data_IF_495682929070
#
_entry.id   IF_495682929070
#
_cell.length_a   1.000
_cell.length_b   1.000
_cell.length_c   1.000
_cell.angle_alpha   90.00
_cell.angle_beta   90.00
_cell.angle_gamma   90.00
#
_symmetry.space_group_name_H-M   'P 1'
#
loop_
_entity.id
_entity.type
_entity.pdbx_description
1 polymer ?
#
# COMPACT_ATOMS: atom_id res chain seq x y z
N UNK A 1 -71.97 15.30 11.96
CA UNK A 1 -70.46 14.37 11.74
C UNK A 1 -69.15 14.97 11.43
N UNK A 2 -68.07 15.32 12.33
CA UNK A 2 -67.10 15.86 11.42
C UNK A 2 -65.93 14.89 11.11
N UNK A 3 -65.58 15.07 9.95
CA UNK A 3 -64.51 13.91 9.57
C UNK A 3 -63.06 14.34 9.67
N UNK A 4 -62.30 13.65 10.47
CA UNK A 4 -61.12 14.08 11.05
C UNK A 4 -60.02 13.52 10.03
N UNK A 5 -59.77 14.47 9.09
CA UNK A 5 -58.49 13.76 8.06
C UNK A 5 -57.00 14.29 9.14
N UNK A 6 -56.50 12.91 9.32
CA UNK A 6 -54.97 12.76 9.97
C UNK A 6 -54.02 12.71 8.88
N UNK A 7 -53.55 14.22 8.61
CA UNK A 7 -52.20 13.89 8.07
C UNK A 7 -51.09 12.56 8.05
N UNK A 8 -51.00 11.94 6.72
CA UNK A 8 -49.96 11.25 6.86
C UNK A 8 -48.57 11.56 6.82
N UNK A 9 -47.83 11.38 7.74
CA UNK A 9 -46.24 12.24 7.16
C UNK A 9 -45.38 11.11 6.25
N UNK A 10 -45.16 11.48 5.17
CA UNK A 10 -44.34 10.66 4.27
C UNK A 10 -42.41 10.81 4.73
N UNK A 11 -42.23 10.40 5.86
CA UNK A 11 -40.61 10.30 5.93
C UNK A 11 -40.08 10.16 4.69
N UNK A 12 -39.40 10.74 4.59
CA UNK A 12 -38.40 10.85 3.14
C UNK A 12 -37.00 10.54 3.29
N UNK A 13 -36.42 8.71 3.86
CA UNK A 13 -35.46 8.70 4.25
C UNK A 13 -34.32 8.92 3.11
N UNK A 14 -33.42 9.82 3.25
CA UNK A 14 -32.42 10.24 2.65
C UNK A 14 -30.90 9.49 2.42
N UNK A 15 -31.38 7.98 1.51
CA UNK A 15 -30.19 7.00 2.06
C UNK A 15 -28.87 7.99 1.07
N UNK A 16 -27.82 8.46 2.33
CA UNK A 16 -26.53 9.29 2.10
C UNK A 16 -25.68 7.99 1.86
N UNK A 17 -25.31 8.15 -0.27
CA UNK A 17 -24.73 7.24 -0.51
C UNK A 17 -23.36 7.46 -0.13
N UNK A 18 -22.91 6.95 1.04
CA UNK A 18 -20.80 7.05 1.45
C UNK A 18 -20.57 6.62 0.40
N UNK A 19 -19.44 7.77 -0.38
CA UNK A 19 -18.32 7.58 -1.25
C UNK A 19 -17.34 6.90 -0.82
N UNK A 20 -17.12 5.53 -0.56
CA UNK A 20 -16.03 5.30 -0.13
C UNK A 20 -14.79 6.22 -0.60
N UNK A 21 -14.16 7.07 -0.29
CA UNK A 21 -12.88 7.40 -0.63
C UNK A 21 -11.56 6.36 -1.18
N UNK A 22 -11.09 6.27 -1.95
CA UNK A 22 -9.52 5.61 -1.97
C UNK A 22 -9.15 5.82 -1.31
N UNK A 23 -7.91 4.96 -0.90
CA UNK A 23 -6.83 5.33 0.25
C UNK A 23 -6.11 6.38 -0.80
N UNK A 24 -5.47 7.52 -0.33
CA UNK A 24 -4.20 8.05 -0.97
C UNK A 24 -3.00 7.61 -0.87
N UNK A 25 -2.86 7.61 -2.65
CA UNK A 25 -1.56 7.02 -2.97
C UNK A 25 -0.07 7.27 -1.80
N UNK A 26 0.96 6.40 -2.14
CA UNK A 26 2.05 6.43 -2.02
C UNK A 26 2.91 7.33 -3.01
N UNK A 27 3.65 8.32 -1.85
CA UNK A 27 5.02 8.89 -2.58
C UNK A 27 6.24 8.23 -2.80
N UNK A 28 6.39 7.97 -3.80
CA UNK A 28 8.06 7.20 -4.16
C UNK A 28 8.99 7.66 -5.27
N UNK A 29 9.76 7.57 -4.53
CA UNK A 29 11.07 7.93 -5.19
C UNK A 29 12.49 7.41 -5.00
N UNK A 30 12.91 7.56 -6.31
CA UNK A 30 13.91 6.36 -6.33
C UNK A 30 15.39 7.59 -5.97
N UNK A 31 15.71 6.71 -5.30
CA UNK A 31 17.36 7.33 -4.49
C UNK A 31 18.51 7.07 -5.35
N UNK A 32 18.65 5.46 -6.09
CA UNK A 32 20.10 5.02 -6.75
C UNK A 32 19.02 3.87 -7.54
N UNK A 33 19.67 3.82 -9.15
CA UNK A 33 19.99 2.56 -9.30
C UNK A 33 21.43 2.20 -9.91
N UNK A 34 21.26 0.29 -9.71
CA UNK A 34 23.21 0.53 -10.28
C UNK A 34 23.02 -1.00 -10.67
N UNK A 35 23.67 -0.98 -11.39
CA UNK A 35 24.51 -2.47 -12.33
C UNK A 35 25.19 -3.21 -10.82
N UNK A 36 24.63 -5.16 -10.66
CA UNK A 36 25.45 -5.86 -9.32
C UNK A 36 26.74 -5.72 -10.66
N UNK A 37 27.69 -5.19 -9.64
CA UNK A 37 28.95 -6.18 -10.56
C UNK A 37 29.14 -7.67 -10.36
N UNK A 38 29.89 -8.65 -10.69
CA UNK A 38 29.65 -10.29 -10.67
C UNK A 38 28.23 -10.86 -10.75
N UNK A 39 27.16 -9.99 -10.54
CA UNK A 39 26.01 -10.53 -10.99
C UNK A 39 25.31 -10.23 -12.73
N UNK A 40 25.35 -10.50 -13.45
CA UNK A 40 25.20 -10.44 -14.97
C UNK A 40 23.80 -9.99 -15.10
N UNK A 41 23.46 -9.24 -16.02
CA UNK A 41 22.24 -8.86 -15.73
C UNK A 41 21.34 -8.10 -14.84
N UNK A 42 21.61 -8.12 -13.69
CA UNK A 42 21.15 -7.65 -12.32
C UNK A 42 21.42 -6.31 -11.67
N UNK A 43 20.30 -5.24 -11.23
CA UNK A 43 20.72 -3.97 -10.94
C UNK A 43 19.93 -4.21 -9.12
N UNK A 44 20.56 -3.12 -8.33
CA UNK A 44 19.89 -3.01 -7.20
C UNK A 44 19.38 -1.20 -7.53
N UNK A 45 17.99 -1.24 -7.43
CA UNK A 45 17.63 -0.02 -6.61
C UNK A 45 16.92 -0.04 -5.66
N UNK A 46 17.08 1.32 -5.21
CA UNK A 46 16.67 1.68 -3.66
C UNK A 46 15.62 2.79 -3.95
N UNK A 47 14.51 2.84 -3.10
CA UNK A 47 13.46 3.50 -2.92
C UNK A 47 13.21 3.68 -1.61
N UNK A 48 12.75 5.39 -1.55
CA UNK A 48 12.04 5.04 -0.69
C UNK A 48 10.31 5.82 -0.87
N UNK A 49 9.60 4.94 0.21
CA UNK A 49 8.52 5.10 0.24
C UNK A 49 7.46 6.12 1.09
N UNK A 50 6.65 6.78 0.81
CA UNK A 50 5.85 7.37 2.05
C UNK A 50 4.92 7.27 1.86
N UNK A 51 4.12 6.36 2.88
CA UNK A 51 2.47 6.27 2.81
C UNK A 51 1.89 7.36 3.81
N UNK A 52 0.79 8.21 2.68
CA UNK A 52 0.08 9.24 4.04
C UNK A 52 -0.76 8.68 4.85
N UNK A 53 -0.91 9.51 5.73
CA UNK A 53 -2.35 9.25 6.96
C UNK A 53 -3.43 8.22 5.95
N UNK A 54 -3.36 7.11 6.42
CA UNK A 54 -4.86 6.25 6.01
C UNK A 54 -4.60 6.19 4.22
N UNK A 55 -3.31 6.16 3.76
CA UNK A 55 -3.00 5.82 2.76
C UNK A 55 -2.17 4.12 2.45
N UNK A 56 -1.56 4.03 1.27
CA UNK A 56 -1.32 2.34 0.97
C UNK A 56 -1.20 2.33 -0.38
N UNK A 57 -0.50 1.10 -1.15
CA UNK A 57 -0.32 0.26 -1.82
C UNK A 57 -2.27 -0.61 -2.98
N UNK A 58 -1.64 -0.11 -4.09
CA UNK A 58 -2.49 -1.39 -4.98
C UNK A 58 -2.27 -2.32 -4.71
N UNK A 59 -3.11 -3.53 -4.89
CA UNK A 59 -2.62 -4.80 -5.19
C UNK A 59 -1.06 -5.18 -6.34
N UNK A 60 -0.22 -5.11 -6.30
CA UNK A 60 1.07 -5.82 -7.17
C UNK A 60 1.81 -6.71 -6.27
N UNK A 61 2.91 -6.74 -7.45
CA UNK A 61 4.01 -7.86 -7.30
C UNK A 61 5.16 -7.30 -7.43
N UNK A 62 6.48 -7.95 -7.36
CA UNK A 62 7.80 -7.39 -7.62
C UNK A 62 8.46 -8.89 -8.41
N UNK A 63 9.31 -8.17 -9.58
CA UNK A 63 9.91 -9.42 -10.12
C UNK A 63 11.23 -9.38 -9.85
N UNK A 64 11.11 -8.95 -8.54
CA UNK A 64 12.52 -8.81 -7.77
C UNK A 64 12.66 -9.70 -6.55
N UNK A 65 13.77 -9.06 -5.89
CA UNK A 65 13.31 -9.53 -4.12
C UNK A 65 13.53 -8.11 -3.59
N UNK A 66 12.59 -8.11 -2.77
CA UNK A 66 12.43 -6.74 -2.15
C UNK A 66 12.67 -6.80 -0.66
N UNK A 67 13.51 -5.95 -0.02
CA UNK A 67 13.75 -5.93 1.58
C UNK A 67 13.36 -4.40 1.81
N UNK A 68 13.00 -4.51 2.56
CA UNK A 68 12.01 -3.09 3.02
C UNK A 68 12.29 -2.32 4.89
N UNK A 69 12.59 -2.06 4.62
CA UNK A 69 13.21 -1.03 5.90
C UNK A 69 12.44 -0.03 6.93
N UNK A 70 11.82 -0.10 7.67
CA UNK A 70 10.72 0.87 8.58
C UNK A 70 11.97 2.08 8.77
N UNK A 71 11.71 3.47 8.81
CA UNK A 71 12.59 4.79 9.13
C UNK A 71 11.36 4.85 9.87
N UNK A 72 9.65 5.40 9.71
CA UNK A 72 9.23 6.47 10.30
C UNK A 72 7.94 5.38 10.25
N UNK A 73 6.70 5.76 11.30
CA UNK A 73 5.99 5.35 11.62
C UNK A 73 5.80 3.70 11.70
N UNK A 74 4.81 3.06 11.00
CA UNK A 74 4.48 1.67 11.20
C UNK A 74 3.50 1.44 9.68
N UNK A 75 3.78 0.41 9.49
CA UNK A 75 3.30 -0.01 8.27
C UNK A 75 2.73 -1.57 8.14
N UNK A 76 1.28 -1.89 7.63
CA UNK A 76 0.49 -3.21 7.69
C UNK A 76 1.09 -3.59 6.11
N UNK A 77 1.87 -5.08 6.47
CA UNK A 77 1.98 -5.93 4.78
C UNK A 77 1.57 -7.06 4.95
N UNK A 78 1.16 -7.49 3.83
CA UNK A 78 0.55 -9.11 3.61
C UNK A 78 0.71 -9.24 2.19
N UNK A 79 1.17 -10.50 2.26
CA UNK A 79 1.37 -11.64 1.02
C UNK A 79 0.38 -12.35 0.63
N UNK A 80 0.40 -12.55 -0.70
CA UNK A 80 -0.85 -13.43 -0.85
C UNK A 80 -0.86 -14.76 -0.19
N UNK A 81 -1.58 -15.63 0.46
CA UNK A 81 -1.23 -17.05 1.43
C UNK A 81 -1.01 -16.68 2.78
N UNK A 82 -0.50 -15.43 3.18
CA UNK A 82 0.28 -15.11 4.35
C UNK A 82 -0.76 -14.82 5.33
N UNK A 83 -0.20 -14.34 6.87
CA UNK A 83 -1.01 -13.56 7.34
C UNK A 83 -0.64 -12.13 7.40
N UNK A 84 -1.22 -10.98 8.04
CA UNK A 84 -1.05 -9.42 7.68
C UNK A 84 0.34 -9.63 9.14
N UNK A 85 1.26 -8.34 8.60
CA UNK A 85 2.26 -8.12 9.97
C UNK A 85 2.23 -6.74 9.75
N UNK A 86 2.42 -6.57 10.57
CA UNK A 86 3.12 -4.74 11.44
C UNK A 86 4.23 -4.98 11.58
N UNK A 87 4.89 -4.23 10.68
CA UNK A 87 6.42 -3.55 10.66
C UNK A 87 6.52 -2.31 11.42
N UNK A 88 7.36 -1.97 12.01
CA UNK A 88 7.46 -0.98 12.86
C UNK A 88 8.62 -0.13 12.73
N UNK A 89 8.84 1.48 12.88
CA UNK A 89 10.25 1.85 12.61
C UNK A 89 11.50 0.50 13.30
N UNK A 90 12.10 0.83 12.13
CA UNK A 90 13.55 -0.09 13.07
C UNK A 90 13.56 -1.36 12.29
N UNK A 91 12.38 -2.22 12.03
CA UNK A 91 12.11 -3.41 11.63
C UNK A 91 11.97 -3.61 9.90
N UNK A 92 12.35 -4.81 9.77
CA UNK A 92 11.98 -4.91 8.01
C UNK A 92 11.02 -6.22 7.86
N UNK A 93 10.83 -6.47 6.22
CA UNK A 93 10.40 -6.98 5.53
C UNK A 93 10.46 -7.43 4.69
N UNK A 94 10.15 -9.02 4.01
CA UNK A 94 10.98 -9.25 2.97
C UNK A 94 9.72 -10.00 1.47
N UNK A 95 10.29 -9.19 0.70
CA UNK A 95 9.27 -10.29 -0.50
C UNK A 95 10.47 -11.01 -1.59
N UNK A 96 9.88 -12.53 -1.74
CA UNK A 96 10.18 -12.96 -3.09
C UNK A 96 10.15 -12.65 -4.27
N UNK A 97 10.83 -12.66 -5.65
CA UNK A 97 10.10 -12.51 -6.43
C UNK A 97 9.02 -13.40 -7.08
N UNK A 98 8.29 -12.56 -7.33
CA UNK A 98 6.70 -12.96 -7.77
C UNK A 98 5.21 -13.18 -6.59
N UNK A 99 6.21 -12.73 -5.31
CA UNK A 99 5.19 -12.61 -4.19
C UNK A 99 4.27 -11.76 -4.65
N UNK A 100 2.70 -12.18 -4.51
CA UNK A 100 1.81 -10.78 -4.42
C UNK A 100 1.44 -10.37 -3.06
N UNK A 101 1.73 -8.91 -3.15
CA UNK A 101 1.41 -8.26 -1.70
C UNK A 101 0.28 -7.73 -2.33
N UNK A 102 -0.92 -8.38 -1.53
CA UNK A 102 -2.35 -7.73 -1.04
C UNK A 102 -2.43 -6.51 -0.33
N UNK A 103 -1.90 -6.54 0.77
CA UNK A 103 -1.85 -5.32 1.38
C UNK A 103 -0.56 -4.66 1.75
N UNK A 104 -0.47 -3.44 1.40
CA UNK A 104 0.30 -2.36 1.88
C UNK A 104 -0.05 -1.42 2.39
N UNK A 105 -0.14 -1.23 3.66
CA UNK A 105 -0.83 0.45 3.87
C UNK A 105 -0.25 1.16 5.46
N UNK A 106 -0.61 2.04 5.42
CA UNK A 106 -0.08 2.77 6.70
C UNK A 106 -1.09 2.60 8.39
N UNK A 107 -0.29 1.70 9.01
CA UNK A 107 -0.85 1.72 9.95
C UNK A 107 -1.53 2.69 10.95
N UNK A 108 -1.31 4.01 10.48
CA UNK A 108 -2.12 5.37 11.49
C UNK A 108 -2.88 6.18 10.07
N UNK A 109 -3.84 6.61 10.40
CA UNK A 109 -4.87 7.35 10.07
C UNK A 109 -5.00 8.63 10.57
N UNK A 110 -3.10 9.27 11.18
CA UNK A 110 -3.32 10.83 11.17
C UNK A 110 -1.64 11.14 11.36
N UNK A 111 -0.92 10.11 10.78
CA UNK A 111 0.43 10.28 11.36
C UNK A 111 0.72 9.41 9.94
N UNK A 112 1.99 10.11 8.88
CA UNK A 112 2.79 9.17 7.54
C UNK A 112 3.27 8.41 8.17
N UNK A 113 4.05 7.30 7.35
CA UNK A 113 5.35 6.38 7.23
C UNK A 113 5.68 6.10 6.32
N UNK A 114 7.24 5.89 6.77
CA UNK A 114 8.10 6.37 5.79
C UNK A 114 9.05 5.29 5.59
N UNK A 115 9.73 4.61 4.94
CA UNK A 115 10.27 2.88 4.71
C UNK A 115 11.22 3.30 3.32
N UNK A 116 12.09 2.45 3.76
CA UNK A 116 13.64 1.90 2.58
C UNK A 116 13.10 0.61 1.69
N UNK A 117 12.71 0.88 0.40
CA UNK A 117 12.87 -1.07 -0.47
C UNK A 117 14.21 -0.97 -0.91
N UNK A 118 14.68 -1.79 -1.01
CA UNK A 118 16.07 -2.35 -1.60
C UNK A 118 15.72 -3.66 -2.55
N UNK A 119 15.71 -3.60 -4.07
CA UNK A 119 14.93 -4.18 -5.02
C UNK A 119 16.27 -4.68 -5.54
N UNK A 120 16.68 -6.36 -5.58
CA UNK A 120 17.67 -7.20 -6.49
C UNK A 120 16.56 -7.26 -7.37
N UNK A 121 16.97 -7.09 -8.67
CA UNK A 121 15.83 -7.01 -10.11
C UNK A 121 16.89 -7.20 -11.31
N UNK A 122 16.28 -7.75 -12.30
CA UNK A 122 16.82 -7.95 -13.32
C UNK A 122 16.69 -6.58 -13.97
N UNK A 123 17.55 -6.19 -14.42
CA UNK A 123 18.04 -4.43 -15.70
C UNK A 123 16.97 -4.23 -16.54
N UNK A 124 15.92 -3.12 -16.34
CA UNK A 124 15.12 -2.71 -17.61
C UNK A 124 13.44 -3.15 -16.90
N UNK A 125 13.51 -4.51 -15.80
CA UNK A 125 12.23 -4.45 -15.18
C UNK A 125 11.45 -3.26 -14.52
N UNK A 126 10.61 -3.34 -14.63
CA UNK A 126 9.76 -2.23 -13.43
C UNK A 126 9.88 -2.98 -12.31
N UNK A 127 9.45 -1.80 -11.34
CA UNK A 127 10.12 -2.19 -9.94
C UNK A 127 8.58 -2.35 -9.64
N UNK A 128 7.50 -1.89 -9.89
CA UNK A 128 6.13 -2.71 -9.40
C UNK A 128 5.33 -2.90 -10.48
N UNK A 129 4.38 -3.56 -10.45
CA UNK A 129 3.85 -4.81 -11.69
C UNK A 129 2.37 -4.45 -10.88
N UNK A 130 1.21 -4.13 -11.35
CA UNK A 130 -0.15 -4.00 -10.89
C UNK A 130 -0.60 -5.89 -11.08
N UNK A 131 -1.03 -6.37 -9.89
CA UNK A 131 -1.60 -7.40 -9.82
C UNK A 131 -3.37 -7.59 -9.62
N UNK A 132 -3.69 -8.99 -9.27
CA UNK A 132 -5.29 -9.21 -8.72
C UNK A 132 -4.88 -10.31 -7.87
#
# INVERSE_FOLDING_TARGET
>A
MKKIILPIAIATCALAAQFASAAPPPEVKEIMSKPLTGIPGKEGLVLTVTYPPGGGDEIHRHDAHAFVYVIEGSIVMQLRGAEPVTVKAGEGFYECPNDVHIVGRNASDSRPAKFVVFLVKNQGVPAFIPAK
#
